data_IF_414356782988
#
_entry.id   IF_414356782988
#
_cell.length_a   1.000
_cell.length_b   1.000
_cell.length_c   1.000
_cell.angle_alpha   90.00
_cell.angle_beta   90.00
_cell.angle_gamma   90.00
#
_symmetry.space_group_name_H-M   'P 1'
#
loop_
_entity.id
_entity.type
_entity.pdbx_description
1 polymer ?
#
# COMPACT_ATOMS: atom_id res chain seq x y z
N UNK A 1 9.20 -19.50 -17.11
CA UNK A 1 8.02 -19.97 -17.19
C UNK A 1 7.25 -18.60 -17.96
N UNK A 2 6.59 -19.10 -18.70
CA UNK A 2 5.52 -17.76 -19.54
C UNK A 2 4.27 -17.78 -18.97
N UNK A 3 3.86 -16.95 -17.98
CA UNK A 3 2.57 -16.63 -17.74
C UNK A 3 1.55 -16.45 -18.95
N UNK A 4 0.70 -17.18 -18.14
CA UNK A 4 -1.05 -17.16 -19.09
C UNK A 4 -1.82 -15.87 -18.95
N UNK A 5 -2.92 -16.18 -20.12
CA UNK A 5 -3.93 -15.00 -20.37
C UNK A 5 -4.53 -14.33 -18.86
N UNK A 6 -4.54 -15.37 -18.14
CA UNK A 6 -5.77 -15.54 -16.52
C UNK A 6 -4.49 -14.49 -15.86
N UNK A 7 -3.63 -14.44 -15.46
CA UNK A 7 -2.44 -14.11 -15.00
C UNK A 7 -1.77 -12.89 -15.41
N UNK A 8 -1.87 -12.78 -16.69
CA UNK A 8 -1.71 -10.90 -17.13
C UNK A 8 -3.18 -10.44 -16.85
N UNK A 9 -4.29 -10.84 -17.19
CA UNK A 9 -5.59 -10.35 -16.72
C UNK A 9 -5.61 -9.37 -14.85
N UNK A 10 -5.49 -10.86 -14.12
CA UNK A 10 -5.40 -10.52 -12.85
C UNK A 10 -4.34 -9.49 -12.17
N UNK A 11 -2.83 -9.37 -12.94
CA UNK A 11 -2.13 -8.14 -13.08
C UNK A 11 -2.75 -7.16 -13.49
N UNK A 12 -3.50 -6.83 -14.62
CA UNK A 12 -4.26 -5.51 -14.93
C UNK A 12 -5.11 -4.92 -13.90
N UNK A 13 -6.30 -6.08 -13.50
CA UNK A 13 -7.46 -5.64 -12.38
C UNK A 13 -6.57 -5.33 -11.18
N UNK A 14 -5.42 -6.06 -10.73
CA UNK A 14 -4.59 -5.30 -9.55
C UNK A 14 -3.95 -3.96 -9.51
N UNK A 15 -3.91 -3.90 -10.44
CA UNK A 15 -3.16 -2.81 -11.03
C UNK A 15 -4.06 -1.40 -10.85
N UNK A 16 -5.27 -1.87 -11.91
CA UNK A 16 -6.15 -0.89 -11.80
C UNK A 16 -6.67 -0.71 -10.36
N UNK A 17 -6.50 -1.28 -9.43
CA UNK A 17 -7.00 -0.82 -8.17
C UNK A 17 -5.91 -0.10 -7.33
N UNK A 18 -4.54 -0.64 -7.24
CA UNK A 18 -3.73 -0.09 -7.11
C UNK A 18 -3.87 1.68 -7.71
N UNK A 19 -4.01 1.42 -9.00
CA UNK A 19 -4.24 3.23 -9.42
C UNK A 19 -5.14 3.88 -8.75
N UNK A 20 -6.09 3.20 -8.61
CA UNK A 20 -7.32 4.14 -7.93
C UNK A 20 -7.04 4.47 -6.85
N UNK A 21 -6.83 3.60 -6.04
CA UNK A 21 -6.14 3.64 -4.57
C UNK A 21 -5.45 5.30 -4.61
N UNK A 22 -3.97 4.87 -5.40
CA UNK A 22 -2.72 5.91 -5.54
C UNK A 22 -3.57 7.12 -5.63
N UNK A 23 -3.94 7.37 -7.04
CA UNK A 23 -4.87 8.13 -7.62
C UNK A 23 -5.79 9.28 -6.63
N UNK A 24 -6.75 8.37 -5.57
CA UNK A 24 -7.67 9.05 -4.60
C UNK A 24 -6.70 9.81 -3.34
N UNK A 25 -5.66 9.08 -3.01
CA UNK A 25 -4.69 9.43 -1.85
C UNK A 25 -3.92 10.77 -2.42
N UNK A 26 -2.94 11.12 -4.16
CA UNK A 26 -2.48 11.99 -4.50
C UNK A 26 -4.02 13.26 -4.82
N UNK A 27 -4.78 12.90 -4.55
CA UNK A 27 -5.85 14.02 -5.02
C UNK A 27 -5.86 14.26 -3.55
N UNK A 28 -5.83 13.65 -1.98
CA UNK A 28 -6.06 14.34 -1.25
C UNK A 28 -4.42 14.80 -0.65
N UNK A 29 -3.71 14.94 -1.56
CA UNK A 29 -2.19 15.99 -1.68
C UNK A 29 -1.43 14.60 -0.46
N UNK A 30 -1.70 13.56 -0.82
CA UNK A 30 -0.66 12.28 -0.13
C UNK A 30 0.19 11.41 -0.89
N UNK A 31 0.81 12.11 -1.29
CA UNK A 31 1.77 11.11 -2.30
C UNK A 31 2.14 9.43 -2.13
N UNK A 32 2.22 8.63 -2.74
CA UNK A 32 1.94 7.21 -2.52
C UNK A 32 2.88 6.04 -3.67
N UNK A 33 3.25 5.14 -3.34
CA UNK A 33 3.74 3.87 -4.07
C UNK A 33 3.09 2.69 -4.44
N UNK A 34 3.31 1.99 -5.30
CA UNK A 34 2.37 0.93 -5.27
C UNK A 34 4.26 -0.61 -4.89
N UNK A 35 3.84 -1.01 -4.48
CA UNK A 35 4.99 -2.18 -3.60
C UNK A 35 4.43 -3.56 -4.05
N UNK A 36 5.65 -4.50 -3.57
CA UNK A 36 5.32 -6.28 -3.10
C UNK A 36 5.01 -6.50 -4.98
N UNK A 37 4.10 -7.74 -5.07
CA UNK A 37 3.90 -8.96 -6.00
C UNK A 37 2.80 -7.60 -7.20
N UNK A 38 2.46 -6.31 -7.30
CA UNK A 38 2.05 -6.07 -8.39
C UNK A 38 2.68 -5.03 -8.94
N UNK A 39 3.39 -4.47 -8.29
CA UNK A 39 4.94 -3.77 -8.44
C UNK A 39 5.63 -4.55 -9.66
N UNK A 40 6.09 -5.83 -9.34
CA UNK A 40 6.87 -6.94 -9.96
C UNK A 40 6.64 -7.76 -11.04
N UNK A 41 5.12 -7.20 -10.79
CA UNK A 41 4.87 -8.16 -12.42
C UNK A 41 4.21 -9.61 -12.23
N UNK A 42 4.28 -10.45 -10.62
CA UNK A 42 4.55 -11.44 -10.35
C UNK A 42 3.34 -11.88 -9.05
N UNK A 43 2.10 -12.30 -9.48
CA UNK A 43 0.82 -11.86 -8.92
C UNK A 43 0.28 -13.19 -9.01
N UNK A 44 -0.78 -13.61 -7.88
CA UNK A 44 -1.36 -14.99 -7.75
C UNK A 44 -2.76 -14.48 -7.35
N UNK A 45 -3.77 -15.05 -7.25
CA UNK A 45 -4.63 -14.92 -6.39
C UNK A 45 -5.16 -14.72 -5.28
N UNK A 46 -3.96 -14.93 -4.56
CA UNK A 46 -3.86 -14.24 -2.89
C UNK A 46 -3.06 -13.05 -2.85
N UNK A 47 -2.95 -12.53 -3.95
CA UNK A 47 -1.94 -11.15 -4.13
C UNK A 47 -2.68 -10.04 -3.60
N UNK A 48 -2.00 -9.07 -2.32
CA UNK A 48 -2.77 -7.84 -1.96
C UNK A 48 -1.92 -6.52 -2.98
N UNK A 49 -2.81 -5.60 -3.04
CA UNK A 49 -2.03 -4.58 -3.09
C UNK A 49 -1.56 -3.83 -2.13
N UNK A 50 -0.50 -3.78 -1.76
CA UNK A 50 0.18 -2.99 -1.27
C UNK A 50 0.91 -1.72 -1.40
N UNK A 51 -0.03 -0.55 -0.65
CA UNK A 51 0.35 1.04 -1.23
C UNK A 51 1.66 0.91 -0.29
N UNK A 52 2.18 2.50 -0.26
CA UNK A 52 3.13 2.59 0.44
C UNK A 52 3.30 4.07 0.43
N UNK A 53 2.93 4.46 1.69
CA UNK A 53 3.36 6.12 2.21
C UNK A 53 4.40 6.24 2.63
N UNK A 54 6.02 6.83 2.32
CA UNK A 54 6.55 7.23 2.78
C UNK A 54 6.69 8.41 3.57
N UNK A 55 6.27 9.70 3.40
CA UNK A 55 5.74 10.95 4.12
C UNK A 55 4.53 11.12 3.87
N UNK A 56 4.26 10.45 5.11
CA UNK A 56 2.44 11.49 5.61
C UNK A 56 2.32 12.42 5.96
N UNK A 57 1.88 13.17 5.16
CA UNK A 57 1.18 14.45 5.60
C UNK A 57 -0.35 14.65 5.94
N UNK A 58 -1.55 13.37 5.94
CA UNK A 58 -1.93 13.24 6.69
C UNK A 58 -2.06 12.15 8.21
N UNK A 59 -2.83 12.31 9.02
CA UNK A 59 -2.86 11.20 9.39
C UNK A 59 -3.89 10.06 9.16
N UNK A 60 -3.31 8.96 9.96
CA UNK A 60 -3.37 7.73 9.48
C UNK A 60 -5.48 7.44 9.51
N UNK A 61 -5.84 8.41 10.35
CA UNK A 61 -7.17 8.42 10.13
C UNK A 61 -7.99 8.78 9.16
N UNK A 62 -7.66 9.60 8.73
CA UNK A 62 -7.60 10.73 7.84
C UNK A 62 -7.65 9.93 5.90
N UNK A 63 -6.61 9.26 6.62
CA UNK A 63 -6.39 8.02 5.17
C UNK A 63 -7.15 7.31 5.25
N UNK A 64 -7.41 6.51 6.04
CA UNK A 64 -8.79 5.43 6.34
C UNK A 64 -10.03 6.12 5.65
N UNK A 65 -9.90 7.05 6.25
CA UNK A 65 -11.69 7.86 5.69
C UNK A 65 -11.51 8.19 4.28
N UNK A 66 -10.43 8.37 3.64
CA UNK A 66 -10.28 9.18 2.47
C UNK A 66 -10.54 8.01 1.35
N UNK A 67 -10.17 6.85 2.23
CA UNK A 67 -9.89 5.75 0.92
C UNK A 67 -10.98 4.74 1.24
N UNK A 68 -12.11 4.66 2.46
CA UNK A 68 -13.09 4.09 2.66
C UNK A 68 -13.87 3.94 1.43
N UNK A 69 -14.35 5.08 1.07
CA UNK A 69 -15.13 5.35 -0.18
C UNK A 69 -14.65 3.93 -1.55
N UNK A 70 -13.27 4.11 -1.30
CA UNK A 70 -12.43 3.34 -2.16
C UNK A 70 -12.61 2.00 -2.48
N UNK A 71 -12.12 1.42 -1.19
CA UNK A 71 -11.75 -0.18 -0.91
C UNK A 71 -12.38 -0.43 0.61
N UNK A 72 -13.48 0.58 0.76
CA UNK A 72 -14.38 -0.21 1.88
C UNK A 72 -13.60 -0.40 3.47
N UNK A 73 -13.91 -1.02 4.27
CA UNK A 73 -13.67 -0.37 5.47
C UNK A 73 -12.21 -0.83 5.91
N UNK A 74 -11.71 -0.26 7.39
CA UNK A 74 -10.66 -0.85 7.46
C UNK A 74 -11.17 -2.04 8.41
N UNK A 75 -10.70 -3.24 7.48
CA UNK A 75 -10.27 -4.51 8.39
C UNK A 75 -9.93 -5.02 9.57
N UNK A 76 -8.72 -4.13 9.67
CA UNK A 76 -7.46 -4.29 10.65
C UNK A 76 -6.44 -3.21 10.66
N UNK A 77 -6.28 -2.70 11.73
CA UNK A 77 -4.62 -2.09 11.94
C UNK A 77 -3.59 -2.96 12.49
N UNK A 78 -2.96 -3.16 11.94
CA UNK A 78 -1.23 -3.37 12.86
C UNK A 78 -0.11 -2.66 12.70
N UNK A 79 0.90 -2.51 14.11
CA UNK A 79 1.43 -1.50 14.15
C UNK A 79 2.94 -2.41 14.43
N UNK A 80 4.28 -2.58 13.60
CA UNK A 80 5.32 -2.93 13.68
C UNK A 80 6.68 -2.15 13.52
N UNK A 81 7.73 -2.99 14.78
CA UNK A 81 8.67 -2.59 15.05
C UNK A 81 10.36 -3.32 14.49
N UNK A 82 10.70 -3.48 13.49
CA UNK A 82 11.50 -4.53 13.00
C UNK A 82 12.68 -4.70 14.33
N UNK A 83 12.97 -3.73 14.74
CA UNK A 83 14.19 -3.32 15.79
C UNK A 83 13.73 -2.17 16.32
N UNK A 84 14.49 -2.03 17.91
CA UNK A 84 14.09 -0.44 18.79
C UNK A 84 14.90 0.51 17.88
N UNK A 85 15.12 0.25 16.82
CA UNK A 85 16.23 1.89 16.09
C UNK A 85 15.46 1.90 14.83
N UNK A 86 14.60 0.53 14.31
CA UNK A 86 13.93 1.24 13.23
C UNK A 86 12.78 2.06 13.57
N UNK A 87 12.10 2.86 12.29
CA UNK A 87 10.87 3.49 12.41
C UNK A 87 9.50 2.60 12.54
N UNK A 88 8.66 2.65 13.47
CA UNK A 88 7.42 2.96 13.56
C UNK A 88 6.72 2.71 12.75
N UNK A 89 6.33 1.76 11.67
CA UNK A 89 5.24 1.52 10.56
C UNK A 89 3.67 1.40 10.81
N UNK A 90 2.93 1.61 10.58
CA UNK A 90 1.47 1.30 10.46
C UNK A 90 0.95 0.81 9.17
N UNK A 91 0.23 -0.27 9.35
CA UNK A 91 -0.39 -0.59 8.34
C UNK A 91 -2.09 -1.02 8.91
N UNK A 92 -2.71 -0.42 7.45
CA UNK A 92 -4.32 -0.19 7.47
C UNK A 92 -4.57 -1.38 6.15
N UNK A 93 -5.24 -2.80 6.49
CA UNK A 93 -5.93 -3.85 6.02
C UNK A 93 -7.06 -2.84 6.15
N UNK A 94 -7.30 -2.80 3.85
CA UNK A 94 -8.82 -2.97 4.06
C UNK A 94 -9.28 -4.13 3.27
N UNK A 95 -10.82 -3.97 3.36
CA UNK A 95 -11.63 -5.40 2.70
C UNK A 95 -11.28 -5.38 1.23
N UNK A 96 -11.20 -6.20 0.56
CA UNK A 96 -10.53 -6.41 -0.73
C UNK A 96 -9.29 -6.08 -0.93
N UNK A 97 -8.60 -6.83 -0.43
CA UNK A 97 -7.20 -6.63 -1.00
C UNK A 97 -6.24 -5.57 -0.89
N UNK A 98 -6.16 -4.59 -0.38
CA UNK A 98 -5.49 -3.80 -0.25
C UNK A 98 -5.09 -3.31 0.86
N UNK A 99 -3.50 -2.95 1.15
CA UNK A 99 -3.12 -2.85 2.61
C UNK A 99 -2.36 -1.43 2.13
N UNK A 100 -2.52 -0.61 3.07
CA UNK A 100 -1.49 0.88 2.82
C UNK A 100 -0.61 0.84 4.49
N UNK A 101 0.32 1.01 3.66
CA UNK A 101 1.32 1.15 4.93
C UNK A 101 2.09 2.59 4.72
N UNK A 102 2.48 3.00 6.20
CA UNK A 102 3.05 4.24 6.46
C UNK A 102 4.02 4.33 7.68
N UNK A 103 4.77 4.89 7.82
CA UNK A 103 5.80 5.35 9.55
C UNK A 103 4.75 5.98 9.95
N UNK A 104 5.04 5.82 11.34
CA UNK A 104 4.15 6.61 12.43
C UNK A 104 5.70 7.50 13.08
N UNK A 105 6.65 7.23 12.94
CA UNK A 105 7.93 7.97 13.15
C UNK A 105 9.07 8.47 11.44
N UNK A 106 9.73 9.52 12.11
CA UNK A 106 10.46 9.80 10.35
C UNK A 106 11.28 8.18 10.63
N UNK A 107 10.99 7.80 8.77
CA UNK A 107 12.15 6.60 8.72
C UNK A 107 13.26 6.57 8.25
N UNK A 108 14.01 5.96 8.71
CA UNK A 108 15.99 6.30 8.59
C UNK A 108 16.29 6.22 6.99
N UNK A 109 17.39 6.74 6.84
CA UNK A 109 17.66 7.35 4.91
C UNK A 109 18.03 5.50 4.29
N UNK A 110 17.84 4.06 5.38
CA UNK A 110 18.64 2.71 4.67
C UNK A 110 16.94 2.67 4.22
N UNK A 111 16.15 2.65 5.71
CA UNK A 111 14.30 2.67 4.96
C UNK A 111 13.68 3.51 4.07
N UNK A 112 14.15 4.22 3.71
CA UNK A 112 13.54 5.51 2.40
C UNK A 112 14.50 5.00 1.85
N UNK A 113 15.62 4.78 1.34
CA UNK A 113 16.76 4.11 -0.03
C UNK A 113 15.48 2.79 -0.30
N UNK A 114 15.70 1.40 0.68
CA UNK A 114 14.51 0.47 0.25
C UNK A 114 13.34 0.82 -1.18
N UNK A 115 12.73 2.00 -1.11
CA UNK A 115 11.92 1.93 -1.82
C UNK A 115 12.22 3.04 -3.39
N UNK A 116 13.57 3.15 -3.49
CA UNK A 116 13.95 3.52 -4.32
C UNK A 116 15.05 2.56 -5.60
#
# INVERSE_FOLDING_TARGET
MVYGPDRWRLLDELRARAEKVMSRLASAGQPSLVYGSVARGDVDERSDVDVVILRPRLPASTIEMILREEVGDPARREITQATPSSAVKGYIHFDGNVVVSLPLTDLGEREEEFYR
#
